data_IF_869757663134
#
_entry.id   IF_869757663134
#
_cell.length_a   1.000
_cell.length_b   1.000
_cell.length_c   1.000
_cell.angle_alpha   90.00
_cell.angle_beta   90.00
_cell.angle_gamma   90.00
#
_symmetry.space_group_name_H-M   'P 1'
#
loop_
_entity.id
_entity.type
_entity.pdbx_description
1 polymer ?
#
# COMPACT_ATOMS: atom_id res chain seq x y z
N UNK A 1 -27.31 -14.92 -21.01
CA UNK A 1 -27.88 -14.32 -20.10
C UNK A 1 -26.61 -14.36 -19.22
N UNK A 2 -25.37 -13.74 -19.57
CA UNK A 2 -24.09 -13.57 -19.06
C UNK A 2 -24.15 -11.81 -19.16
N UNK A 3 -25.02 -11.33 -18.42
CA UNK A 3 -24.64 -9.59 -17.70
C UNK A 3 -23.77 -9.71 -16.74
N UNK A 4 -22.00 -9.51 -17.21
CA UNK A 4 -21.83 -7.92 -16.21
C UNK A 4 -20.43 -7.38 -17.02
N UNK A 5 -20.32 -7.42 -18.10
CA UNK A 5 -19.44 -6.40 -18.58
C UNK A 5 -19.24 -5.00 -17.94
N UNK A 6 -18.30 -5.12 -16.33
CA UNK A 6 -17.71 -4.43 -16.01
C UNK A 6 -16.47 -3.45 -17.07
N UNK A 7 -17.04 -3.12 -18.06
CA UNK A 7 -16.07 -1.62 -18.68
C UNK A 7 -15.70 -1.01 -17.59
N UNK A 8 -14.55 -0.94 -16.94
CA UNK A 8 -14.33 0.34 -16.39
C UNK A 8 -12.44 0.34 -16.41
N UNK A 9 -12.19 1.22 -17.33
CA UNK A 9 -10.85 2.21 -17.43
C UNK A 9 -10.35 2.27 -16.28
N UNK A 10 -9.40 1.16 -15.46
CA UNK A 10 -8.71 1.59 -14.54
C UNK A 10 -7.78 0.51 -14.07
N UNK A 11 -6.55 0.76 -13.60
CA UNK A 11 -5.19 -0.20 -13.40
C UNK A 11 -6.06 -1.51 -12.50
N UNK A 12 -5.64 -2.61 -13.08
CA UNK A 12 -5.45 -3.98 -12.37
C UNK A 12 -4.99 -3.47 -10.64
N UNK A 13 -5.74 -3.88 -9.78
CA UNK A 13 -4.67 -4.06 -8.77
C UNK A 13 -3.14 -5.00 -8.74
N UNK A 14 -1.95 -4.61 -8.78
CA UNK A 14 -0.85 -5.44 -8.98
C UNK A 14 -0.18 -5.91 -7.15
N UNK A 15 0.28 -6.72 -7.24
CA UNK A 15 0.85 -7.24 -6.46
C UNK A 15 2.54 -7.07 -7.09
N UNK A 16 3.81 -6.86 -6.33
CA UNK A 16 5.23 -6.88 -6.39
C UNK A 16 5.59 -7.87 -5.20
N UNK A 17 6.46 -8.73 -5.54
CA UNK A 17 7.10 -9.42 -4.32
C UNK A 17 8.67 -9.87 -4.52
N UNK A 18 9.26 -9.06 -3.08
CA UNK A 18 10.91 -9.08 -3.09
C UNK A 18 10.95 -9.68 -1.98
N UNK A 19 11.66 -10.88 -1.67
CA UNK A 19 12.27 -11.63 -0.59
C UNK A 19 10.53 -12.11 -0.23
N UNK A 20 10.97 -11.99 1.70
CA UNK A 20 9.84 -11.81 2.06
C UNK A 20 8.84 -10.94 2.09
N UNK A 21 9.36 -9.72 1.35
CA UNK A 21 8.48 -8.73 1.04
C UNK A 21 7.41 -8.84 0.33
N UNK A 22 6.26 -8.34 0.84
CA UNK A 22 5.04 -8.33 -0.13
C UNK A 22 3.74 -7.05 -0.32
N UNK A 23 4.23 -6.19 -1.50
CA UNK A 23 3.45 -4.88 -1.57
C UNK A 23 1.94 -5.26 -2.76
N UNK A 24 0.68 -4.78 -2.28
CA UNK A 24 0.28 -4.96 -2.88
C UNK A 24 -0.19 -3.29 -3.21
N UNK A 25 -0.93 -2.85 -4.59
CA UNK A 25 -1.13 -1.46 -4.79
C UNK A 25 -1.99 -1.51 -5.79
N UNK A 26 -3.04 -0.08 -6.13
CA UNK A 26 -4.04 -0.06 -7.20
C UNK A 26 -3.95 1.68 -7.10
N UNK A 27 -4.44 1.89 -8.71
CA UNK A 27 -4.54 3.29 -8.74
C UNK A 27 -5.64 3.85 -9.36
N UNK A 28 -5.75 4.41 -9.27
CA UNK A 28 -7.65 5.43 -9.20
C UNK A 28 -7.40 6.87 -9.31
N UNK A 29 -8.28 7.62 -10.30
CA UNK A 29 -9.31 8.81 -10.20
C UNK A 29 -9.84 8.99 -8.96
N UNK A 30 -10.89 8.19 -8.32
CA UNK A 30 -11.77 8.09 -7.81
C UNK A 30 -11.20 7.38 -5.98
N UNK A 31 -10.86 7.85 -4.95
CA UNK A 31 -10.13 7.26 -4.05
C UNK A 31 -11.17 6.30 -3.36
N UNK A 32 -12.59 5.79 -3.61
CA UNK A 32 -13.57 4.70 -3.42
C UNK A 32 -13.17 3.36 -4.18
N UNK A 33 -12.82 4.03 -5.29
CA UNK A 33 -12.73 2.86 -6.83
C UNK A 33 -11.62 1.79 -6.26
N UNK A 34 -10.24 3.03 -5.94
CA UNK A 34 -9.06 2.16 -5.49
C UNK A 34 -9.06 1.21 -4.33
N UNK A 35 -10.12 1.90 -3.06
CA UNK A 35 -10.29 1.30 -1.99
C UNK A 35 -10.92 -0.12 -2.31
N UNK A 36 -12.13 -0.19 -3.27
CA UNK A 36 -12.97 -1.01 -3.33
C UNK A 36 -11.93 -2.42 -4.09
N UNK A 37 -11.18 -2.03 -4.89
CA UNK A 37 -9.95 -2.25 -5.64
C UNK A 37 -9.16 -3.23 -5.26
N UNK A 38 -8.93 -2.07 -4.01
CA UNK A 38 -7.28 -3.26 -3.15
C UNK A 38 -7.84 -3.89 -2.42
N UNK A 39 -8.99 -3.63 -1.76
CA UNK A 39 -9.73 -4.90 -0.46
C UNK A 39 -9.75 -6.03 -1.99
N UNK A 40 -10.86 -5.83 -2.32
CA UNK A 40 -11.36 -7.20 -3.12
C UNK A 40 -9.40 -8.08 -3.41
N UNK A 41 -8.65 -7.45 -3.60
CA UNK A 41 -7.18 -8.34 -3.80
C UNK A 41 -6.90 -8.77 -2.90
N UNK A 42 -6.97 -7.79 -2.28
CA UNK A 42 -6.20 -8.47 -0.36
C UNK A 42 -6.79 -9.98 -0.04
N UNK A 43 -8.36 -9.60 -0.52
CA UNK A 43 -9.13 -10.77 0.04
C UNK A 43 -9.05 -12.12 -0.85
N UNK A 44 -8.56 -11.48 -2.19
CA UNK A 44 -8.04 -12.73 -2.77
C UNK A 44 -6.60 -13.18 -2.38
N UNK A 45 -5.89 -12.02 -2.19
CA UNK A 45 -4.00 -12.64 -1.53
C UNK A 45 -4.18 -13.57 -0.36
N UNK A 46 -5.42 -12.86 0.83
CA UNK A 46 -5.51 -13.54 1.61
C UNK A 46 -5.92 -15.13 1.96
N UNK A 47 -7.06 -15.83 1.15
CA UNK A 47 -7.38 -16.83 0.72
C UNK A 47 -6.01 -17.81 0.05
N UNK A 48 -5.48 -17.18 -0.80
CA UNK A 48 -4.04 -17.66 -1.57
C UNK A 48 -3.36 -17.86 -0.05
N UNK A 49 -2.75 -16.86 0.57
CA UNK A 49 -1.96 -16.93 1.88
C UNK A 49 -2.57 -17.89 2.59
N UNK A 50 -3.68 -18.13 3.12
CA UNK A 50 -4.37 -19.51 3.73
C UNK A 50 -3.83 -20.60 3.08
N UNK A 51 -4.08 -21.34 1.91
CA UNK A 51 -3.97 -21.82 1.51
C UNK A 51 -2.03 -22.30 1.14
N UNK A 52 -1.65 -21.65 1.17
CA UNK A 52 -0.18 -22.08 1.00
C UNK A 52 0.37 -21.59 2.63
N UNK A 53 -0.43 -21.46 3.42
CA UNK A 53 -0.04 -21.11 4.68
C UNK A 53 1.16 -20.06 5.17
N UNK A 54 0.81 -19.08 4.32
CA UNK A 54 1.81 -18.34 4.27
C UNK A 54 1.21 -17.32 5.52
N UNK A 55 1.66 -16.99 6.83
CA UNK A 55 1.23 -16.08 7.91
C UNK A 55 1.52 -14.36 7.36
N UNK A 56 0.97 -13.86 7.41
CA UNK A 56 0.86 -12.47 6.75
C UNK A 56 1.52 -11.78 8.42
N UNK A 57 1.94 -11.11 8.83
CA UNK A 57 2.39 -10.48 10.10
C UNK A 57 1.54 -8.80 10.13
N UNK A 58 0.26 -8.81 10.72
CA UNK A 58 -0.20 -7.79 10.75
C UNK A 58 0.65 -6.34 11.51
N UNK A 59 1.12 -6.69 12.25
CA UNK A 59 2.49 -5.43 12.37
C UNK A 59 3.18 -4.51 11.47
N UNK A 60 3.89 -5.78 11.12
CA UNK A 60 4.42 -5.25 9.61
C UNK A 60 3.79 -4.90 8.85
N UNK A 61 2.46 -5.02 8.58
CA UNK A 61 1.83 -4.90 7.34
C UNK A 61 1.74 -2.87 7.49
N UNK A 62 1.70 -2.52 6.35
CA UNK A 62 1.59 -1.03 6.33
C UNK A 62 0.46 -0.69 4.97
N UNK A 63 -0.33 0.41 5.12
CA UNK A 63 -0.82 0.80 4.42
C UNK A 63 -1.00 2.66 4.02
N UNK A 64 -0.19 2.89 2.78
CA UNK A 64 0.08 4.13 2.51
C UNK A 64 -0.66 4.51 1.42
N UNK A 65 -1.35 5.86 1.04
CA UNK A 65 -2.59 6.49 0.31
C UNK A 65 -1.42 7.49 -0.52
N UNK A 66 -1.33 7.40 -1.73
CA UNK A 66 -0.58 8.42 -2.22
C UNK A 66 -1.53 9.28 -2.92
N UNK A 67 -1.61 10.71 -2.59
CA UNK A 67 -2.40 11.77 -3.16
C UNK A 67 -2.16 12.94 -3.48
N UNK A 68 -2.12 13.55 -4.07
CA UNK A 68 -1.97 15.15 -3.53
C UNK A 68 -3.18 16.07 -3.33
N UNK A 69 -4.58 14.89 -3.36
CA UNK A 69 -5.84 16.12 -2.37
C UNK A 69 -5.52 15.30 -1.35
N UNK A 70 -6.00 16.55 -0.40
CA UNK A 70 -6.12 16.09 0.87
C UNK A 70 -7.06 15.06 1.75
N UNK A 71 -8.30 15.92 0.94
CA UNK A 71 -9.77 15.27 1.04
C UNK A 71 -9.91 13.24 1.17
N UNK A 72 -8.61 13.17 0.30
CA UNK A 72 -8.69 11.22 -0.37
C UNK A 72 -8.22 10.47 0.94
N UNK A 73 -7.44 11.25 2.23
CA UNK A 73 -6.83 10.65 3.07
C UNK A 73 -7.84 10.53 4.12
N UNK A 74 -8.88 11.16 4.43
CA UNK A 74 -10.33 10.90 4.62
C UNK A 74 -10.78 9.70 4.46
N UNK A 75 -11.39 9.15 3.24
CA UNK A 75 -12.03 8.58 2.80
C UNK A 75 -12.07 6.94 2.91
N UNK A 76 -10.60 6.88 3.60
CA UNK A 76 -10.09 5.15 3.61
C UNK A 76 -10.55 4.77 5.04
N UNK A 77 -11.37 4.50 5.52
CA UNK A 77 -11.26 3.63 6.70
C UNK A 77 -10.51 2.21 6.46
N UNK A 78 -9.83 2.27 8.01
CA UNK A 78 -9.02 0.81 7.76
C UNK A 78 -9.34 -0.44 7.01
N UNK A 79 -7.88 -1.03 6.19
CA UNK A 79 -7.94 -2.09 5.19
C UNK A 79 -8.43 -3.14 6.81
N UNK A 80 -8.82 -3.98 6.66
CA UNK A 80 -8.81 -5.44 7.32
C UNK A 80 -7.84 -6.71 6.79
N UNK A 81 -6.84 -7.12 7.31
CA UNK A 81 -5.54 -7.98 7.14
C UNK A 81 -5.42 -9.35 8.19
N UNK A 82 -6.05 -10.11 7.78
CA UNK A 82 -6.74 -11.53 8.85
C UNK A 82 -7.60 -10.59 10.19
N UNK A 83 -8.45 -10.10 10.30
CA UNK A 83 -9.23 -9.54 11.28
C UNK A 83 -8.78 -7.82 12.11
N UNK A 84 -7.04 -7.75 11.94
CA UNK A 84 -6.84 -6.70 12.11
C UNK A 84 -6.83 -5.33 11.32
N UNK A 85 -7.12 -4.55 12.14
CA UNK A 85 -7.70 -3.11 11.05
C UNK A 85 -5.84 -2.23 10.84
N UNK A 86 -5.88 -1.94 9.64
CA UNK A 86 -4.27 -1.65 9.20
C UNK A 86 -4.90 0.26 8.86
N UNK A 87 -4.04 0.78 9.50
CA UNK A 87 -4.54 2.30 9.94
C UNK A 87 -3.64 2.95 8.22
N UNK A 88 -4.22 3.78 7.47
CA UNK A 88 -3.30 4.47 6.59
C UNK A 88 -1.88 5.40 7.19
N UNK A 89 -0.90 5.28 7.11
CA UNK A 89 0.16 6.15 7.44
C UNK A 89 0.75 6.78 6.61
N UNK A 90 1.89 8.48 6.77
CA UNK A 90 1.86 9.40 6.47
C UNK A 90 3.06 8.93 6.07
N UNK A 91 3.76 7.67 6.15
CA UNK A 91 5.17 7.75 5.80
C UNK A 91 5.76 5.94 5.99
N UNK A 92 5.63 5.34 4.92
CA UNK A 92 6.04 4.21 4.67
C UNK A 92 7.57 3.50 4.77
N UNK A 93 8.44 2.27 5.28
CA UNK A 93 9.33 1.95 4.26
C UNK A 93 9.14 0.93 3.51
N UNK A 94 9.81 0.77 2.19
CA UNK A 94 10.04 -0.35 1.21
C UNK A 94 10.97 -0.42 0.42
N UNK A 95 11.66 -1.55 0.60
CA UNK A 95 12.71 -1.84 0.62
C UNK A 95 13.76 -0.72 0.62
N UNK A 96 14.06 -0.33 1.71
CA UNK A 96 15.15 0.56 2.23
C UNK A 96 14.89 2.20 1.78
N UNK A 97 13.62 2.36 1.10
CA UNK A 97 13.70 4.06 0.78
C UNK A 97 12.32 4.52 1.97
N UNK A 98 12.10 5.30 2.34
CA UNK A 98 10.81 6.25 2.77
C UNK A 98 9.98 6.91 2.05
N UNK A 99 9.11 6.43 1.86
CA UNK A 99 8.25 7.30 0.90
C UNK A 99 7.01 7.70 1.82
N UNK A 100 6.99 9.22 1.51
CA UNK A 100 5.91 10.04 2.42
C UNK A 100 4.19 9.62 1.21
N UNK A 101 3.50 9.76 1.76
CA UNK A 101 2.07 10.20 1.33
C UNK A 101 2.03 11.12 -0.25
N UNK A 102 3.12 12.25 0.09
CA UNK A 102 3.11 12.92 -1.55
C UNK A 102 4.09 12.72 -2.61
N UNK A 103 4.89 11.52 -1.82
CA UNK A 103 5.77 11.07 -2.70
C UNK A 103 7.06 12.33 -2.71
N UNK A 104 7.05 13.02 -1.49
CA UNK A 104 8.46 14.16 -1.71
C UNK A 104 10.04 13.89 -1.24
N UNK A 105 9.70 12.69 -0.52
CA UNK A 105 10.99 12.07 -0.20
C UNK A 105 11.89 12.65 1.05
N UNK A 106 11.26 13.80 1.88
CA UNK A 106 11.58 14.93 2.28
C UNK A 106 12.80 13.91 3.48
N UNK A 107 12.19 12.94 4.42
CA UNK A 107 12.38 12.53 5.14
C UNK A 107 13.60 11.90 5.06
N UNK A 108 13.36 10.90 4.29
CA UNK A 108 14.31 10.03 2.91
C UNK A 108 16.12 10.60 3.04
N UNK A 109 15.78 11.61 2.26
CA UNK A 109 16.79 12.88 2.09
C UNK A 109 17.70 13.31 3.12
N UNK A 110 16.87 13.73 4.05
CA UNK A 110 17.37 14.59 5.42
C UNK A 110 18.16 13.14 6.09
N UNK A 111 17.90 12.18 5.99
CA UNK A 111 18.57 10.46 6.83
C UNK A 111 19.58 10.44 6.07
N UNK A 112 19.51 10.69 4.39
CA UNK A 112 20.57 9.87 3.76
C UNK A 112 21.80 11.03 3.96
N UNK A 113 21.44 12.58 4.19
CA UNK A 113 22.31 13.71 4.23
C UNK A 113 23.04 13.42 5.47
N UNK A 114 22.13 13.06 6.50
CA UNK A 114 22.96 13.05 7.98
C UNK A 114 23.97 12.44 8.12
N UNK A 115 23.30 10.77 7.22
CA UNK A 115 24.66 9.36 7.47
C UNK A 115 25.62 10.17 6.55
N UNK A 116 26.06 10.82 5.84
CA UNK A 116 26.92 11.05 4.98
C UNK A 116 28.22 12.26 5.92
N UNK A 117 27.00 12.77 6.28
CA UNK A 117 27.82 13.76 7.43
C UNK A 117 28.53 13.33 8.47
N UNK A 118 28.30 12.29 8.55
CA UNK A 118 28.43 11.42 10.10
C UNK A 118 29.72 10.62 9.73
N UNK A 119 29.78 9.97 8.47
CA UNK A 119 30.74 9.23 7.76
C UNK A 119 31.71 10.02 7.26
N UNK A 120 31.91 11.07 7.54
CA UNK A 120 33.03 12.27 6.79
C UNK A 120 33.54 12.73 8.37
N UNK A 121 32.96 12.55 9.64
CA UNK A 121 33.44 12.73 10.67
C UNK A 121 34.38 11.02 11.24
#
# INVERSE_FOLDING_TARGET
NDHTTLNNTGSRPTTALYADDIALYTSSFHAQAAKFRIAHHLSLMTTYFDKWKLKVNPRKTELIVFSRKSSNNQILSPLMVQNTPIMPVKEVKYLGFRLDDRLRFKSHIANAAQKTAMAQR
#
